data_IF_300536773280
#
_entry.id   IF_300536773280
#
_cell.length_a   1.000
_cell.length_b   1.000
_cell.length_c   1.000
_cell.angle_alpha   90.00
_cell.angle_beta   90.00
_cell.angle_gamma   90.00
#
_symmetry.space_group_name_H-M   'P 1'
#
loop_
_entity.id
_entity.type
_entity.pdbx_description
1 polymer ?
#
# COMPACT_ATOMS: atom_id res chain seq x y z
N UNK A 1 18.48 -37.19 -1.78
CA UNK A 1 17.09 -37.14 -1.33
C UNK A 1 16.53 -36.59 -2.95
N UNK A 2 14.91 -37.30 -3.11
CA UNK A 2 14.30 -36.53 -3.76
C UNK A 2 12.92 -36.64 -3.25
N UNK A 3 12.76 -35.12 -3.23
CA UNK A 3 11.27 -34.57 -2.55
C UNK A 3 10.43 -34.52 -4.22
N UNK A 4 8.95 -34.68 -4.28
CA UNK A 4 8.15 -34.32 -5.63
C UNK A 4 7.00 -33.11 -4.68
N UNK A 5 6.99 -31.99 -5.35
CA UNK A 5 5.90 -31.33 -4.89
C UNK A 5 5.16 -31.51 -6.02
N UNK A 6 3.42 -31.52 -5.09
CA UNK A 6 2.13 -31.66 -6.05
C UNK A 6 1.34 -30.98 -5.67
N UNK A 7 0.78 -29.85 -6.51
CA UNK A 7 0.30 -28.71 -6.12
C UNK A 7 -1.04 -29.41 -6.29
N UNK A 8 -1.82 -29.28 -5.85
CA UNK A 8 -3.41 -29.88 -5.75
C UNK A 8 -4.59 -28.48 -6.51
N UNK A 9 -5.09 -28.70 -7.07
CA UNK A 9 -6.28 -27.34 -7.61
C UNK A 9 -6.81 -26.89 -6.67
N UNK A 10 -7.41 -25.79 -6.53
CA UNK A 10 -8.21 -25.24 -5.56
C UNK A 10 -9.73 -25.51 -5.65
N UNK A 11 -10.46 -26.08 -4.53
CA UNK A 11 -11.64 -26.00 -4.24
C UNK A 11 -12.32 -24.13 -4.56
N UNK A 12 -13.04 -24.08 -5.09
CA UNK A 12 -13.65 -22.50 -5.59
C UNK A 12 -14.57 -22.41 -4.19
N UNK A 13 -14.81 -22.94 -3.18
CA UNK A 13 -15.84 -22.75 -2.21
C UNK A 13 -15.04 -22.69 -0.94
N UNK A 14 -13.17 -22.57 -0.91
CA UNK A 14 -13.02 -22.93 0.62
C UNK A 14 -12.61 -20.88 0.69
N UNK A 15 -12.58 -21.13 2.05
CA UNK A 15 -12.52 -18.97 2.78
C UNK A 15 -10.75 -19.18 2.36
N UNK A 16 -10.49 -17.59 2.39
CA UNK A 16 -9.39 -17.07 1.97
C UNK A 16 -7.99 -17.81 2.08
N UNK A 17 -7.97 -17.64 2.95
CA UNK A 17 -7.03 -18.06 4.42
C UNK A 17 -6.70 -19.87 4.09
N UNK A 18 -6.85 -20.50 3.03
CA UNK A 18 -6.79 -21.60 2.81
C UNK A 18 -6.43 -21.73 1.20
N UNK A 19 -5.88 -20.87 0.52
CA UNK A 19 -5.69 -20.64 -0.83
C UNK A 19 -4.26 -21.85 -1.43
N UNK A 20 -3.41 -22.12 -0.31
CA UNK A 20 -2.48 -23.38 -0.44
C UNK A 20 -2.32 -24.26 0.64
N UNK A 21 -3.04 -25.29 -0.07
CA UNK A 21 -2.00 -26.58 0.77
C UNK A 21 -1.06 -27.16 -0.25
N UNK A 22 0.79 -27.14 0.46
CA UNK A 22 1.50 -28.06 -0.03
C UNK A 22 1.24 -29.51 0.57
N UNK A 23 1.52 -30.33 -0.27
CA UNK A 23 1.97 -31.97 0.64
C UNK A 23 3.04 -32.21 0.23
N UNK A 24 3.92 -32.13 1.26
CA UNK A 24 5.21 -32.84 0.44
C UNK A 24 4.95 -34.35 1.17
N UNK A 25 5.15 -35.25 0.67
CA UNK A 25 4.88 -36.64 1.36
C UNK A 25 6.29 -37.61 0.55
N UNK A 26 7.59 -37.96 1.70
CA UNK A 26 8.64 -38.75 1.33
C UNK A 26 8.45 -40.01 0.44
N UNK A 27 9.01 -40.21 -0.46
CA UNK A 27 8.68 -41.72 -1.21
C UNK A 27 9.56 -42.37 -0.34
N UNK A 28 8.77 -43.89 0.73
CA UNK A 28 9.15 -44.68 1.40
C UNK A 28 8.73 -46.07 0.49
N UNK A 29 9.36 -46.87 0.06
CA UNK A 29 9.27 -48.10 -0.78
C UNK A 29 9.13 -49.17 0.49
N UNK A 30 7.96 -49.72 0.36
CA UNK A 30 7.56 -50.96 1.26
C UNK A 30 7.70 -50.78 2.93
N UNK A 31 6.13 -50.87 3.59
CA UNK A 31 5.83 -50.99 4.75
C UNK A 31 4.66 -50.07 5.60
N UNK A 32 3.80 -50.69 6.28
CA UNK A 32 2.67 -50.00 6.62
C UNK A 32 2.16 -48.85 6.44
N UNK A 33 1.75 -47.99 6.14
CA UNK A 33 1.43 -46.98 6.11
C UNK A 33 0.66 -46.06 7.61
N UNK A 34 1.88 -45.93 8.40
CA UNK A 34 1.18 -44.89 9.43
C UNK A 34 0.95 -43.70 8.77
N UNK A 35 -0.30 -43.07 8.97
CA UNK A 35 -0.47 -41.47 8.17
C UNK A 35 0.38 -40.80 10.16
N UNK A 36 1.05 -40.05 9.47
CA UNK A 36 1.57 -39.35 10.97
C UNK A 36 1.01 -38.08 10.14
N UNK A 37 0.08 -37.70 10.54
CA UNK A 37 -0.29 -35.92 10.27
C UNK A 37 0.81 -35.45 10.88
N UNK A 38 1.42 -34.73 9.93
CA UNK A 38 2.38 -33.44 10.63
C UNK A 38 1.69 -32.25 10.83
N UNK A 39 0.74 -32.24 11.91
CA UNK A 39 0.27 -30.61 11.99
C UNK A 39 1.64 -29.69 11.66
N UNK A 40 1.93 -29.36 10.59
CA UNK A 40 2.56 -27.81 11.01
C UNK A 40 1.52 -26.84 11.76
N UNK A 41 2.00 -26.89 12.83
CA UNK A 41 1.48 -25.84 13.86
C UNK A 41 2.09 -24.35 13.21
N UNK A 42 2.13 -23.86 11.72
CA UNK A 42 2.42 -22.50 11.72
C UNK A 42 2.51 -21.37 12.75
N UNK A 43 2.77 -21.62 13.89
CA UNK A 43 3.09 -21.12 14.91
C UNK A 43 3.99 -19.43 14.36
N UNK A 44 3.75 -19.09 13.26
CA UNK A 44 4.14 -17.66 13.05
C UNK A 44 3.42 -16.63 13.53
N UNK A 45 3.32 -15.55 14.43
CA UNK A 45 3.25 -14.51 14.37
C UNK A 45 3.14 -13.91 12.75
N UNK A 46 2.03 -13.80 12.12
CA UNK A 46 1.60 -13.33 11.11
C UNK A 46 1.27 -11.68 11.21
N UNK A 47 2.10 -10.94 10.71
CA UNK A 47 2.15 -9.33 10.80
C UNK A 47 0.74 -9.18 11.12
N UNK A 48 0.47 -8.50 12.45
CA UNK A 48 -0.88 -8.13 12.05
C UNK A 48 -1.30 -7.30 11.11
N UNK A 49 -2.63 -7.58 11.03
CA UNK A 49 -3.23 -7.11 9.43
C UNK A 49 -3.30 -5.45 9.80
N UNK A 50 -3.85 -5.51 10.54
CA UNK A 50 -3.75 -4.01 10.59
C UNK A 50 -2.13 -2.67 10.27
N UNK A 51 -1.04 -3.63 10.89
CA UNK A 51 0.49 -3.18 10.56
C UNK A 51 0.41 -3.66 9.15
N UNK A 52 0.36 -4.35 8.07
CA UNK A 52 0.14 -4.75 6.91
C UNK A 52 -0.28 -3.77 6.44
N UNK A 53 -1.83 -3.14 6.64
CA UNK A 53 -2.98 -1.97 5.97
C UNK A 53 -1.81 -0.79 5.50
N UNK A 54 -1.33 -0.51 7.41
CA UNK A 54 -0.51 0.73 7.75
C UNK A 54 0.81 0.16 6.48
N UNK A 55 1.49 -0.95 6.37
CA UNK A 55 2.99 -0.61 5.27
C UNK A 55 2.04 0.13 3.66
N UNK A 56 0.83 -0.72 3.48
CA UNK A 56 0.74 -0.26 2.03
C UNK A 56 0.19 1.26 2.26
N UNK A 57 -0.26 1.75 3.04
CA UNK A 57 -0.89 3.11 3.10
C UNK A 57 0.41 4.07 3.18
N UNK A 58 1.00 3.80 3.85
CA UNK A 58 2.93 4.23 3.76
C UNK A 58 3.46 4.40 2.29
N UNK A 59 3.37 3.34 1.56
CA UNK A 59 4.15 2.94 0.57
C UNK A 59 3.20 4.22 -0.94
N UNK A 60 1.90 3.89 -0.42
CA UNK A 60 0.86 4.92 -1.42
C UNK A 60 1.29 6.22 -0.66
N UNK A 61 1.19 6.65 0.37
CA UNK A 61 1.55 7.75 0.55
C UNK A 61 2.76 8.89 0.38
N UNK A 62 4.06 7.93 0.50
CA UNK A 62 5.42 8.21 0.21
C UNK A 62 6.02 8.65 -1.17
N UNK A 63 5.29 7.93 -1.74
CA UNK A 63 4.78 8.77 -3.38
C UNK A 63 4.29 9.88 -4.09
N UNK A 64 3.49 10.34 -3.14
CA UNK A 64 2.31 11.33 -3.44
C UNK A 64 3.82 12.78 -2.34
N UNK A 65 4.55 12.40 -1.55
CA UNK A 65 4.81 13.78 -0.58
C UNK A 65 6.05 13.58 -1.05
N UNK A 66 6.80 12.64 -1.64
CA UNK A 66 8.03 12.64 -2.19
C UNK A 66 8.14 13.62 -3.02
N UNK A 67 7.01 13.80 -4.15
CA UNK A 67 6.70 14.93 -5.22
C UNK A 67 6.43 16.24 -4.81
N UNK A 68 5.77 16.29 -3.52
CA UNK A 68 5.08 17.35 -2.79
C UNK A 68 6.06 18.53 -2.69
N UNK A 69 5.73 19.81 -2.70
CA UNK A 69 6.55 21.06 -1.49
C UNK A 69 7.15 20.49 -0.46
N UNK A 70 6.38 19.79 0.16
CA UNK A 70 6.34 19.39 1.74
C UNK A 70 7.13 18.23 2.20
N UNK A 71 8.23 17.99 1.25
CA UNK A 71 8.49 16.79 1.12
C UNK A 71 10.17 16.61 2.32
N UNK A 72 10.96 17.87 2.83
CA UNK A 72 11.87 18.36 3.38
C UNK A 72 10.85 17.72 4.99
N UNK A 73 9.90 18.34 5.24
CA UNK A 73 9.46 17.53 6.46
C UNK A 73 8.67 15.89 6.18
N UNK A 74 8.80 15.51 5.81
CA UNK A 74 8.41 14.49 5.47
C UNK A 74 9.87 13.21 5.22
N UNK A 75 10.73 13.69 4.93
CA UNK A 75 11.96 13.39 5.07
C UNK A 75 12.92 13.06 6.64
N UNK A 76 12.55 14.29 7.01
CA UNK A 76 13.31 14.15 8.28
C UNK A 76 12.21 13.80 9.62
N UNK A 77 10.74 13.98 9.46
CA UNK A 77 10.28 12.71 10.12
C UNK A 77 10.39 11.41 9.73
N UNK A 78 10.50 11.30 8.74
CA UNK A 78 10.56 9.66 8.07
C UNK A 78 11.85 8.76 9.11
N UNK A 79 12.96 9.89 8.45
CA UNK A 79 14.75 9.59 9.74
C UNK A 79 14.28 9.60 10.71
N UNK A 80 13.23 10.71 11.33
CA UNK A 80 13.40 10.37 13.59
C UNK A 80 12.72 9.32 13.58
N UNK A 81 11.54 8.82 12.72
CA UNK A 81 11.34 7.43 13.15
C UNK A 81 11.95 6.19 13.14
N UNK A 82 13.07 6.28 12.00
CA UNK A 82 13.95 5.26 12.02
C UNK A 82 14.97 5.82 13.36
N UNK A 83 15.28 6.52 13.18
CA UNK A 83 16.29 7.08 14.73
C UNK A 83 15.68 6.38 15.45
N UNK A 84 14.71 6.64 16.01
CA UNK A 84 14.11 5.89 17.37
C UNK A 84 13.93 4.59 17.47
N UNK A 85 13.45 4.07 16.25
CA UNK A 85 13.29 2.37 16.32
C UNK A 85 14.62 1.66 15.54
N UNK A 86 15.12 2.02 14.43
CA UNK A 86 16.29 1.47 13.88
C UNK A 86 17.37 2.39 13.70
N UNK A 87 18.20 3.21 14.48
CA UNK A 87 18.76 4.11 14.61
C UNK A 87 19.86 3.89 13.33
N UNK A 88 20.44 2.46 13.42
CA UNK A 88 21.30 2.38 12.44
C UNK A 88 21.13 2.46 10.99
N UNK A 89 19.95 1.98 10.32
CA UNK A 89 19.41 2.31 9.43
C UNK A 89 18.76 3.20 8.58
N UNK A 90 19.00 4.68 9.82
CA UNK A 90 18.18 6.00 9.87
C UNK A 90 18.89 6.54 8.52
N UNK A 91 20.40 6.26 8.18
CA UNK A 91 20.86 6.94 7.42
C UNK A 91 21.17 6.48 6.05
N UNK A 92 20.65 4.96 5.92
CA UNK A 92 20.40 4.34 4.78
C UNK A 92 19.21 5.02 4.50
N UNK A 93 18.07 5.19 5.26
CA UNK A 93 16.37 5.71 4.81
C UNK A 93 16.79 7.07 4.15
N UNK A 94 17.19 7.90 4.79
CA UNK A 94 18.15 9.38 4.20
C UNK A 94 18.11 9.42 2.56
N UNK A 95 19.17 8.99 2.33
CA UNK A 95 19.70 8.25 1.23
C UNK A 95 18.70 7.69 0.32
N UNK A 96 17.90 6.68 0.79
CA UNK A 96 16.91 5.92 -0.22
C UNK A 96 15.38 6.79 -0.30
N UNK A 97 15.55 7.77 0.61
CA UNK A 97 14.46 8.78 0.35
C UNK A 97 14.50 10.06 -0.70
N UNK A 98 16.07 10.31 -0.55
CA UNK A 98 16.27 11.54 -1.80
C UNK A 98 16.69 10.67 -3.33
N UNK A 99 16.65 9.10 -3.19
CA UNK A 99 17.03 8.81 -4.18
C UNK A 99 15.63 8.28 -4.99
N UNK A 100 14.83 7.38 -4.30
CA UNK A 100 12.91 7.82 -4.46
C UNK A 100 12.91 9.03 -5.21
N UNK A 101 12.89 10.14 -4.26
CA UNK A 101 12.36 11.02 -5.00
C UNK A 101 13.01 11.73 -6.37
N UNK A 102 14.20 11.45 -6.46
CA UNK A 102 14.81 11.98 -7.92
C UNK A 102 14.59 11.08 -8.65
N UNK A 103 14.34 9.56 -8.67
CA UNK A 103 13.29 8.66 -9.74
C UNK A 103 12.15 9.25 -9.73
N UNK A 104 11.31 9.62 -9.04
CA UNK A 104 10.00 10.01 -9.43
C UNK A 104 9.95 11.46 -9.90
N UNK A 105 10.55 12.06 -9.29
CA UNK A 105 11.08 13.83 -10.50
C UNK A 105 11.07 13.18 -12.39
N UNK A 106 12.28 12.44 -12.21
CA UNK A 106 12.29 11.78 -13.88
C UNK A 106 11.61 10.98 -14.90
N UNK A 107 10.59 10.72 -13.81
CA UNK A 107 9.69 9.69 -14.23
C UNK A 107 8.06 10.51 -14.94
N UNK A 108 7.96 11.55 -13.70
CA UNK A 108 6.97 12.72 -13.99
C UNK A 108 7.46 13.14 -15.11
N UNK A 109 8.74 13.29 -15.23
CA UNK A 109 9.05 14.38 -16.62
C UNK A 109 8.91 13.32 -17.98
N UNK A 110 8.71 12.07 -17.86
CA UNK A 110 8.62 11.16 -19.00
C UNK A 110 6.96 10.84 -18.96
N UNK A 111 6.28 11.07 -18.14
CA UNK A 111 4.78 10.56 -18.41
C UNK A 111 5.06 9.02 -17.88
N UNK A 112 5.83 8.27 -17.61
CA UNK A 112 6.19 7.01 -17.26
C UNK A 112 5.69 6.50 -15.45
N UNK A 113 4.31 6.14 -15.41
CA UNK A 113 3.42 6.23 -14.19
C UNK A 113 3.47 4.58 -13.54
N UNK A 114 5.34 4.35 -14.07
CA UNK A 114 5.21 2.76 -13.62
C UNK A 114 6.24 3.17 -12.55
N UNK A 115 7.15 3.83 -12.66
CA UNK A 115 8.47 4.14 -11.78
C UNK A 115 7.36 4.53 -10.05
N UNK A 116 6.58 4.81 -10.19
CA UNK A 116 5.59 5.43 -9.21
C UNK A 116 5.12 4.26 -8.39
N UNK A 117 4.77 2.96 -9.23
CA UNK A 117 4.58 1.58 -8.58
C UNK A 117 5.66 0.90 -7.96
N UNK A 118 7.16 1.26 -8.30
CA UNK A 118 8.04 0.26 -7.71
C UNK A 118 8.35 0.91 -6.41
N UNK A 119 8.43 2.58 -6.32
CA UNK A 119 8.85 3.00 -5.28
C UNK A 119 7.88 3.58 -4.02
N UNK A 120 6.80 2.96 -4.69
CA UNK A 120 5.70 2.62 -3.74
C UNK A 120 5.79 1.13 -3.12
N UNK A 121 6.02 -0.06 -3.44
CA UNK A 121 6.08 -1.33 -3.20
C UNK A 121 7.73 -1.26 -2.44
N UNK A 122 8.59 -0.37 -2.68
CA UNK A 122 9.69 -0.40 -1.94
C UNK A 122 9.81 0.49 -0.76
N UNK A 123 9.21 1.44 -0.57
CA UNK A 123 8.51 2.22 0.71
C UNK A 123 7.47 1.29 1.26
N UNK A 124 6.93 0.48 0.63
CA UNK A 124 5.77 -0.48 1.56
C UNK A 124 6.51 -1.65 2.11
N UNK A 125 7.50 -2.47 1.60
CA UNK A 125 8.10 -3.25 2.07
C UNK A 125 9.14 -2.62 3.46
N UNK A 126 10.14 -1.45 3.44
CA UNK A 126 10.70 -1.51 4.59
C UNK A 126 9.94 -0.77 5.60
N UNK A 127 8.64 -0.28 5.21
CA UNK A 127 7.75 -0.23 6.68
C UNK A 127 7.04 -0.82 7.26
N UNK A 128 6.98 -2.08 6.32
CA UNK A 128 6.78 -3.74 6.50
C UNK A 128 7.79 -4.31 7.96
N UNK A 129 8.80 -4.30 7.01
CA UNK A 129 10.37 -4.70 7.53
C UNK A 129 10.28 -3.80 8.95
N UNK A 130 10.02 -2.66 9.08
CA UNK A 130 10.34 -1.81 10.18
C UNK A 130 9.33 -2.51 11.56
N UNK A 131 7.83 -2.77 10.92
CA UNK A 131 6.37 -2.69 11.62
C UNK A 131 6.65 -4.06 12.24
N UNK A 132 7.33 -5.32 11.34
CA UNK A 132 7.28 -6.53 11.64
C UNK A 132 8.58 -6.61 12.72
N UNK A 133 9.63 -5.95 13.16
CA UNK A 133 10.92 -5.88 13.96
C UNK A 133 10.25 -5.06 15.52
N UNK A 134 9.39 -3.95 14.88
CA UNK A 134 9.09 -2.80 16.01
C UNK A 134 7.57 -2.29 15.90
N UNK A 135 6.88 -3.37 16.30
CA UNK A 135 5.18 -3.03 16.73
C UNK A 135 4.68 -1.48 16.98
N UNK A 136 5.31 -0.93 17.48
CA UNK A 136 5.54 0.59 18.63
C UNK A 136 5.66 1.25 17.90
N UNK A 137 6.11 1.23 16.40
CA UNK A 137 6.48 2.38 15.30
C UNK A 137 4.95 2.80 14.29
N UNK A 138 3.95 1.84 14.92
CA UNK A 138 2.80 1.73 14.08
C UNK A 138 2.26 3.57 14.50
N UNK A 139 1.66 3.95 15.75
CA UNK A 139 1.38 5.25 15.88
C UNK A 139 1.93 6.33 15.35
N UNK A 140 3.58 6.36 15.43
CA UNK A 140 4.30 7.00 15.17
C UNK A 140 4.31 7.38 13.65
N UNK A 141 4.37 6.50 12.91
CA UNK A 141 4.42 6.49 11.57
C UNK A 141 3.14 6.89 11.01
N UNK A 142 1.67 6.64 11.58
CA UNK A 142 0.35 6.99 11.34
C UNK A 142 0.11 8.41 11.22
N UNK A 143 0.85 8.80 12.35
CA UNK A 143 0.81 10.77 13.61
C UNK A 143 1.18 10.85 11.82
N UNK A 144 2.65 10.84 11.58
CA UNK A 144 3.26 11.51 10.85
C UNK A 144 2.98 11.29 9.13
N UNK A 145 1.79 10.45 8.61
CA UNK A 145 1.18 10.32 7.49
C UNK A 145 -0.42 11.18 7.60
N UNK A 146 -0.86 10.89 8.64
CA UNK A 146 -2.06 12.20 8.76
C UNK A 146 -1.48 13.91 9.19
N UNK A 147 -0.26 14.08 9.11
CA UNK A 147 0.42 15.29 9.33
C UNK A 147 0.16 15.79 8.03
N UNK A 148 1.33 14.58 7.44
CA UNK A 148 1.84 14.80 6.26
C UNK A 148 0.81 14.81 4.67
N UNK A 149 -0.08 14.04 4.93
CA UNK A 149 -0.72 13.93 3.80
C UNK A 149 -1.97 15.01 4.34
N UNK A 150 -1.74 16.08 2.51
CA UNK A 150 -3.18 17.24 2.54
C UNK A 150 -4.32 16.09 2.82
N UNK A 151 -4.83 16.89 3.92
CA UNK A 151 -5.99 16.14 3.74
C UNK A 151 -6.88 16.67 2.15
N UNK A 152 -6.61 15.81 1.07
CA UNK A 152 -7.24 16.09 0.40
C UNK A 152 -8.98 16.63 0.32
N UNK A 153 -9.17 17.36 0.23
CA UNK A 153 -10.70 18.08 0.53
C UNK A 153 -11.16 16.79 0.14
N UNK A 154 -12.07 16.20 1.22
CA UNK A 154 -12.52 14.74 1.30
C UNK A 154 -13.28 15.01 -0.23
N UNK A 155 -13.13 14.01 -1.13
CA UNK A 155 -14.37 13.20 -1.89
C UNK A 155 -15.15 12.80 -1.09
N UNK A 156 -15.66 13.38 -0.26
CA UNK A 156 -17.26 13.43 0.01
C UNK A 156 -18.01 12.79 -1.70
N UNK A 157 -17.85 11.55 -1.39
CA UNK A 157 -18.97 11.07 -2.00
C UNK A 157 -20.27 11.91 -1.44
N UNK A 158 -20.93 13.05 -2.67
CA UNK A 158 -22.26 13.41 -1.62
C UNK A 158 -23.15 12.39 -1.56
N UNK A 159 -22.93 11.76 -0.37
CA UNK A 159 -24.43 10.90 -0.10
C UNK A 159 -25.57 11.55 -0.23
N UNK A 160 -26.31 12.16 -0.95
CA UNK A 160 -27.16 13.34 -0.90
C UNK A 160 -27.28 13.68 -2.68
N UNK A 161 -28.25 13.12 -3.10
CA UNK A 161 -28.29 13.76 -4.58
C UNK A 161 -28.19 14.86 -4.79
N UNK A 162 -27.36 15.61 -5.48
CA UNK A 162 -27.50 17.15 -5.91
C UNK A 162 -28.26 17.46 -6.80
N UNK A 163 -29.67 18.03 -6.00
CA UNK A 163 -30.64 18.91 -7.03
C UNK A 163 -30.00 20.28 -7.20
N UNK A 164 -30.09 20.54 -8.78
CA UNK A 164 -30.06 21.41 -9.26
C UNK A 164 -31.36 22.14 -9.67
N UNK A 165 -31.72 23.24 -9.51
CA UNK A 165 -32.72 23.91 -9.77
C UNK A 165 -32.36 25.15 -10.51
N UNK A 166 -32.83 25.29 -11.75
CA UNK A 166 -32.88 26.38 -12.89
C UNK A 166 -34.29 27.00 -12.80
N UNK A 167 -34.36 28.32 -12.96
CA UNK A 167 -35.16 29.02 -13.94
C UNK A 167 -34.74 29.97 -14.54
N UNK A 168 -35.49 30.00 -15.92
CA UNK A 168 -34.99 30.74 -17.02
C UNK A 168 -36.16 31.42 -17.43
N UNK A 169 -36.33 32.82 -17.46
CA UNK A 169 -37.07 33.55 -18.10
C UNK A 169 -36.78 34.58 -19.72
N UNK A 170 -37.93 34.92 -20.36
CA UNK A 170 -37.15 35.45 -21.72
C UNK A 170 -36.21 34.82 -22.60
N UNK A 171 -35.62 35.21 -23.31
CA UNK A 171 -34.65 34.68 -24.22
C UNK A 171 -32.95 33.94 -23.15
N UNK A 172 -33.15 33.30 -22.66
CA UNK A 172 -32.11 32.57 -22.03
C UNK A 172 -31.50 31.41 -22.52
N UNK A 173 -30.56 31.29 -22.10
CA UNK A 173 -29.97 29.62 -22.17
C UNK A 173 -29.28 29.22 -20.39
N UNK A 174 -29.12 28.42 -20.06
CA UNK A 174 -28.70 27.76 -18.81
C UNK A 174 -27.71 26.61 -18.95
N UNK A 175 -26.92 26.65 -18.32
CA UNK A 175 -25.83 25.75 -18.78
C UNK A 175 -26.23 24.86 -17.19
N UNK A 176 -25.84 24.01 -16.60
CA UNK A 176 -25.85 23.43 -15.69
C UNK A 176 -25.30 22.15 -15.29
N UNK A 177 -24.11 22.00 -14.82
CA UNK A 177 -23.10 20.62 -14.74
C UNK A 177 -22.48 20.74 -12.63
N UNK A 178 -22.33 19.70 -12.49
CA UNK A 178 -22.03 19.27 -10.89
C UNK A 178 -20.88 18.89 -11.42
N UNK A 179 -19.65 18.90 -12.46
CA UNK A 179 -18.40 18.76 -13.09
C UNK A 179 -18.14 19.87 -14.23
N UNK A 180 -17.15 19.58 -14.55
CA UNK A 180 -16.02 20.41 -15.07
C UNK A 180 -17.27 20.34 -16.88
N UNK A 181 -17.82 21.72 -16.81
CA UNK A 181 -18.63 22.25 -18.04
C UNK A 181 -17.56 23.06 -19.15
N UNK A 182 -17.11 22.29 -20.12
CA UNK A 182 -16.63 23.55 -21.34
C UNK A 182 -17.80 23.37 -22.30
N UNK A 183 -18.00 25.40 -22.39
CA UNK A 183 -19.41 25.79 -23.75
C UNK A 183 -18.26 26.64 -24.79
N UNK A 184 -18.27 25.33 -26.00
CA UNK A 184 -18.01 26.41 -27.18
C UNK A 184 -18.89 26.92 -27.77
N UNK A 185 -19.00 28.35 -27.75
CA UNK A 185 -20.20 29.42 -28.72
C UNK A 185 -19.50 29.66 -30.14
N UNK A 186 -20.30 29.84 -30.77
CA UNK A 186 -19.99 30.17 -32.68
C UNK A 186 -20.98 31.58 -32.26
#
# INVERSE_FOLDING_TARGET
MNFTVRQLGLDDNAPVSWKSCVTVSRVDVAGPKSCVVWSIEFSGDAMDPYLVTLAGEAGAAMVALLVSEGWQQARDGMVTVWRRYRPQAADEVERELETSRRALLIAADSADTTGDTDVARDWEHRVADLLGEHPGAAEELRTLLDRLTPVAPNRQEIQGGVRLDAHASGSSRIYMSVGDQHINER
#
